data_IF_646433667530
#
_entry.id   IF_646433667530
#
_cell.length_a   1.000
_cell.length_b   1.000
_cell.length_c   1.000
_cell.angle_alpha   90.00
_cell.angle_beta   90.00
_cell.angle_gamma   90.00
#
_symmetry.space_group_name_H-M   'P 1'
#
loop_
_entity.id
_entity.type
_entity.pdbx_description
1 polymer ?
#
# COMPACT_ATOMS: atom_id res chain seq x y z
N UNK A 1 -19.53 9.91 6.57
CA UNK A 1 -19.40 8.71 6.95
C UNK A 1 -18.72 7.99 5.72
N UNK A 2 -17.37 7.65 6.07
CA UNK A 2 -17.48 6.19 4.98
C UNK A 2 -18.10 5.12 4.94
N UNK A 3 -18.23 4.62 3.84
CA UNK A 3 -19.02 2.96 3.76
C UNK A 3 -18.02 1.96 4.18
N UNK A 4 -16.85 2.21 4.29
CA UNK A 4 -15.50 0.93 5.07
C UNK A 4 -15.00 1.57 6.23
N UNK A 5 -15.11 0.62 6.85
CA UNK A 5 -13.88 0.35 8.00
C UNK A 5 -12.90 -0.31 8.25
N UNK A 6 -11.82 0.16 9.19
CA UNK A 6 -10.75 -0.55 9.38
C UNK A 6 -10.45 -1.99 8.98
N UNK A 7 -9.76 -2.64 8.49
CA UNK A 7 -9.99 -3.93 8.50
C UNK A 7 -10.75 -4.76 7.43
N UNK A 8 -11.94 -4.00 6.72
CA UNK A 8 -12.10 -4.12 5.18
C UNK A 8 -11.60 -4.73 4.38
N UNK A 9 -11.52 -5.43 3.88
CA UNK A 9 -11.12 -6.17 2.67
C UNK A 9 -11.98 -5.40 1.18
N UNK A 10 -10.69 -4.65 0.58
CA UNK A 10 -11.13 -4.05 -0.91
C UNK A 10 -10.58 -4.51 -1.65
N UNK A 11 -11.01 -4.26 -2.83
CA UNK A 11 -10.71 -3.85 -4.25
C UNK A 11 -10.65 -3.01 -4.99
N UNK A 12 -9.82 -2.07 -5.78
CA UNK A 12 -9.93 -1.10 -6.14
C UNK A 12 -10.83 -1.07 -7.80
N UNK A 13 -11.91 -0.90 -7.83
CA UNK A 13 -13.04 -0.60 -9.01
C UNK A 13 -12.04 -0.67 -10.28
N UNK A 14 -12.14 -1.85 -11.46
CA UNK A 14 -11.19 -1.13 -12.70
C UNK A 14 -12.61 -0.30 -13.55
N UNK A 15 -12.34 0.66 -13.67
CA UNK A 15 -12.84 2.16 -14.52
C UNK A 15 -12.15 2.70 -15.65
N UNK A 16 -12.28 3.47 -16.73
CA UNK A 16 -11.80 4.31 -17.40
C UNK A 16 -11.14 5.57 -16.74
N UNK A 17 -10.09 5.73 -16.32
CA UNK A 17 -9.71 7.32 -16.07
C UNK A 17 -10.35 8.21 -16.95
N UNK A 18 -11.04 9.08 -16.10
CA UNK A 18 -11.61 10.22 -16.61
C UNK A 18 -10.07 11.48 -16.49
N UNK A 19 -10.68 12.76 -17.24
CA UNK A 19 -9.86 13.80 -17.26
C UNK A 19 -9.84 14.43 -16.08
N UNK A 20 -10.91 14.31 -15.40
CA UNK A 20 -11.31 14.85 -14.20
C UNK A 20 -10.57 13.91 -13.09
N UNK A 21 -10.26 12.85 -13.10
CA UNK A 21 -9.06 11.84 -12.01
C UNK A 21 -7.64 12.49 -12.66
N UNK A 22 -7.40 12.92 -13.43
CA UNK A 22 -5.76 13.08 -13.96
C UNK A 22 -6.15 14.87 -13.42
N UNK A 23 -6.87 15.33 -13.88
CA UNK A 23 -6.65 16.94 -12.92
C UNK A 23 -6.70 16.77 -11.52
N UNK A 24 -7.81 16.07 -10.78
CA UNK A 24 -7.37 16.00 -9.13
C UNK A 24 -6.06 14.78 -8.40
N UNK A 25 -5.23 13.99 -9.84
CA UNK A 25 -4.44 13.38 -9.22
C UNK A 25 -5.02 11.88 -8.48
N UNK A 26 -6.73 11.46 -8.93
CA UNK A 26 -7.04 10.51 -7.71
C UNK A 26 -7.06 9.23 -8.05
N UNK A 27 -7.33 9.01 -9.49
CA UNK A 27 -7.51 7.51 -9.73
C UNK A 27 -6.78 7.54 -11.48
N UNK A 28 -5.52 6.12 -11.22
CA UNK A 28 -4.61 6.33 -12.34
C UNK A 28 -4.72 4.76 -12.72
N UNK A 29 -4.20 4.53 -14.06
CA UNK A 29 -4.68 2.86 -14.34
C UNK A 29 -4.31 1.79 -13.71
N UNK A 30 -2.89 2.56 -13.23
CA UNK A 30 -2.00 1.14 -12.53
C UNK A 30 -2.61 0.58 -11.25
N UNK A 31 -3.56 1.93 -10.87
CA UNK A 31 -3.89 1.32 -9.52
C UNK A 31 -5.59 0.68 -9.60
N UNK A 32 -6.04 0.32 -10.73
CA UNK A 32 -7.24 -0.85 -11.18
C UNK A 32 -7.20 -1.88 -11.00
N UNK A 33 -7.99 -2.63 -10.39
CA UNK A 33 -7.87 -3.77 -9.52
C UNK A 33 -6.94 -4.09 -8.40
N UNK A 34 -5.81 -3.21 -7.83
CA UNK A 34 -5.28 -3.52 -6.69
C UNK A 34 -6.07 -4.12 -5.67
N UNK A 35 -5.71 -5.31 -4.95
CA UNK A 35 -6.44 -5.43 -3.70
C UNK A 35 -5.73 -5.36 -2.25
N UNK A 36 -6.55 -5.09 -1.33
CA UNK A 36 -6.09 -4.52 0.17
C UNK A 36 -7.25 -4.89 1.20
N UNK A 37 -6.34 -4.24 1.77
CA UNK A 37 -6.74 -3.94 3.73
C UNK A 37 -7.41 -2.63 3.91
N UNK A 38 -8.37 -1.83 4.16
CA UNK A 38 -8.34 -0.47 4.78
C UNK A 38 -7.66 -0.61 6.24
N UNK A 39 -6.53 0.18 5.82
CA UNK A 39 -5.82 1.15 6.90
C UNK A 39 -6.53 1.93 7.48
N UNK A 40 -7.26 2.93 6.91
CA UNK A 40 -8.19 4.05 7.55
C UNK A 40 -8.85 4.54 6.91
N UNK A 41 -10.41 4.91 7.23
CA UNK A 41 -11.01 5.50 6.40
C UNK A 41 -11.19 6.73 6.95
N UNK A 42 -11.18 7.86 5.89
CA UNK A 42 -11.43 9.24 6.04
C UNK A 42 -12.63 9.55 5.59
N UNK A 43 -13.51 11.29 5.55
CA UNK A 43 -14.68 11.38 4.93
C UNK A 43 -15.03 11.06 3.45
N UNK A 44 -14.24 11.13 2.23
CA UNK A 44 -14.06 10.63 0.98
C UNK A 44 -13.04 10.04 0.36
N UNK A 45 -12.25 9.28 1.03
CA UNK A 45 -11.02 8.68 0.82
C UNK A 45 -10.59 7.96 2.08
N UNK A 46 -9.98 6.12 1.39
CA UNK A 46 -9.73 5.41 2.55
C UNK A 46 -8.26 4.98 2.22
N UNK A 47 -7.32 4.65 3.19
CA UNK A 47 -6.01 4.24 2.91
C UNK A 47 -6.17 2.97 2.85
N UNK A 48 -6.00 2.21 1.95
CA UNK A 48 -5.76 1.02 1.49
C UNK A 48 -4.41 0.31 1.55
N UNK A 49 -3.98 -0.16 2.31
CA UNK A 49 -3.01 -1.42 2.63
C UNK A 49 -3.05 -2.26 1.43
N UNK A 50 -2.39 -2.03 0.41
CA UNK A 50 -2.03 -3.17 -0.88
C UNK A 50 -1.87 -4.42 -0.95
N UNK A 51 -1.94 -5.24 -1.07
CA UNK A 51 -1.27 -6.76 -1.29
C UNK A 51 -0.07 -6.88 -2.10
N UNK A 52 0.70 -6.77 -1.95
CA UNK A 52 1.94 -6.62 -2.76
C UNK A 52 1.79 -8.03 -3.69
N UNK A 53 0.77 -8.94 -3.94
CA UNK A 53 0.61 -10.00 -5.02
C UNK A 53 0.20 -9.46 -5.65
N UNK A 54 -0.99 -8.50 -5.68
CA UNK A 54 -1.48 -7.72 -6.32
C UNK A 54 -0.89 -6.35 -7.38
N UNK A 55 0.08 -5.93 -6.99
CA UNK A 55 0.38 -5.16 -7.65
C UNK A 55 1.59 -5.83 -8.83
N UNK A 56 1.59 -4.90 -9.89
CA UNK A 56 2.18 -5.11 -10.93
C UNK A 56 3.78 -5.71 -10.87
N UNK A 57 4.37 -6.23 -11.77
CA UNK A 57 5.29 -7.15 -11.98
C UNK A 57 6.54 -5.98 -11.84
N UNK A 58 6.54 -4.96 -12.37
CA UNK A 58 7.15 -3.61 -12.50
C UNK A 58 7.35 -3.02 -10.95
N UNK A 59 6.23 -2.41 -10.61
CA UNK A 59 6.26 -2.12 -9.16
C UNK A 59 5.80 -2.51 -8.15
N UNK A 60 5.88 -4.52 -8.49
CA UNK A 60 6.27 -5.44 -7.25
C UNK A 60 7.93 -4.84 -7.01
N UNK A 61 8.71 -5.07 -8.14
CA UNK A 61 9.91 -4.83 -8.05
C UNK A 61 10.97 -3.63 -7.42
N UNK A 62 10.22 -2.34 -8.52
CA UNK A 62 10.55 -1.25 -7.35
C UNK A 62 10.42 -1.57 -5.69
N UNK A 63 9.13 -1.77 -5.28
CA UNK A 63 9.00 -1.74 -3.89
C UNK A 63 10.37 -3.11 -3.02
N UNK A 64 10.15 -3.83 -4.13
CA UNK A 64 11.11 -4.79 -3.05
C UNK A 64 12.75 -4.30 -3.19
N UNK A 65 12.93 -3.62 -4.28
CA UNK A 65 14.59 -2.96 -4.59
C UNK A 65 14.17 -1.92 -3.06
N UNK A 66 13.16 -1.10 -2.93
CA UNK A 66 13.39 -0.04 -2.13
C UNK A 66 12.98 -0.96 -0.66
N UNK A 67 12.82 -1.85 -0.49
CA UNK A 67 12.62 -2.80 0.99
C UNK A 67 14.07 -3.01 0.83
N UNK A 68 14.89 -3.92 0.14
CA UNK A 68 16.16 -4.43 0.10
C UNK A 68 16.75 -3.09 0.77
N UNK A 69 16.60 -1.91 0.09
CA UNK A 69 17.62 -0.87 0.68
C UNK A 69 17.42 -0.24 1.43
N UNK A 70 16.45 0.11 2.21
CA UNK A 70 15.76 0.34 3.54
C UNK A 70 16.25 -0.79 4.52
N UNK A 71 16.27 -1.78 4.25
CA UNK A 71 16.72 -2.98 5.10
C UNK A 71 18.21 -2.79 6.00
N UNK A 72 19.34 -2.44 4.21
CA UNK A 72 20.69 -1.95 4.42
C UNK A 72 21.08 -0.75 4.90
N UNK A 73 20.26 0.22 4.79
CA UNK A 73 20.26 1.31 5.33
C UNK A 73 20.23 1.46 6.89
N UNK A 74 18.86 0.42 7.61
CA UNK A 74 18.32 0.59 8.66
C UNK A 74 19.92 -0.86 9.55
N UNK A 75 20.27 -1.72 8.51
CA UNK A 75 21.07 -2.30 9.70
C UNK A 75 22.58 -1.65 9.77
N UNK A 76 22.99 -0.93 8.40
CA UNK A 76 23.60 0.01 8.78
C UNK A 76 24.24 1.30 9.74
N UNK A 77 22.63 1.74 10.43
CA UNK A 77 22.68 2.90 11.10
C UNK A 77 22.45 1.94 12.38
N UNK A 78 22.11 0.71 12.63
CA UNK A 78 21.84 -0.07 14.29
C UNK A 78 23.12 -0.41 14.41
N UNK A 79 23.82 0.18 15.62
CA UNK A 79 24.70 -0.41 16.23
C UNK A 79 24.88 -1.89 16.86
N UNK A 80 26.43 -2.68 17.00
CA UNK A 80 26.16 -3.91 16.91
C UNK A 80 25.47 -4.46 17.99
N UNK A 81 25.17 -4.24 19.35
CA UNK A 81 24.54 -4.27 20.18
C UNK A 81 22.92 -4.13 20.27
N UNK A 82 22.51 -3.32 19.41
CA UNK A 82 21.05 -3.11 19.50
C UNK A 82 20.92 -4.32 18.35
N UNK A 83 21.40 -4.50 17.20
CA UNK A 83 21.18 -5.69 16.32
C UNK A 83 21.29 -6.91 17.05
N UNK A 84 21.59 -7.21 18.33
CA UNK A 84 21.37 -8.46 19.04
C UNK A 84 20.04 -8.45 19.69
N UNK A 85 19.75 -7.30 20.32
CA UNK A 85 18.11 -6.71 20.51
C UNK A 85 17.31 -7.82 19.20
N UNK A 86 17.37 -7.25 18.81
CA UNK A 86 16.01 -7.16 17.72
C UNK A 86 16.11 -8.78 16.95
N UNK A 87 14.68 -8.97 16.34
CA UNK A 87 14.12 -9.68 15.99
C UNK A 87 14.79 -10.13 14.67
N UNK A 88 14.92 -11.51 14.38
CA UNK A 88 15.04 -11.34 11.96
C UNK A 88 13.50 -10.91 11.63
N UNK A 89 12.36 -10.77 12.05
CA UNK A 89 11.34 -10.43 11.64
C UNK A 89 11.34 -8.72 11.52
N UNK A 90 12.06 -8.21 12.78
CA UNK A 90 12.44 -6.42 12.74
C UNK A 90 13.37 -6.05 11.80
N UNK A 91 14.41 -7.48 11.64
CA UNK A 91 15.12 -6.83 10.89
C UNK A 91 15.52 -7.00 9.48
N UNK A 92 14.57 -7.64 8.77
CA UNK A 92 13.79 -8.67 7.56
C UNK A 92 12.45 -7.95 7.51
N UNK A 93 12.20 -6.69 8.08
CA UNK A 93 10.81 -5.88 7.84
C UNK A 93 10.21 -5.68 6.14
N UNK A 94 9.22 -6.10 6.02
CA UNK A 94 8.75 -4.85 4.58
C UNK A 94 7.73 -4.36 5.55
N UNK A 95 8.03 -3.28 4.53
CA UNK A 95 7.15 -2.16 4.89
C UNK A 95 5.67 -1.90 4.06
N UNK A 96 5.14 -1.55 4.16
CA UNK A 96 3.67 -1.30 3.65
C UNK A 96 3.95 -1.04 2.64
N UNK A 97 2.77 -0.75 1.34
CA UNK A 97 2.49 -0.40 0.40
C UNK A 97 1.05 0.57 0.27
N UNK A 98 1.39 1.60 1.22
CA UNK A 98 -0.13 2.21 1.91
C UNK A 98 -0.52 3.02 0.47
N UNK A 99 -2.11 2.89 -0.51
CA UNK A 99 -2.42 3.63 -1.27
C UNK A 99 -3.65 4.63 -0.82
N UNK A 100 -3.78 5.87 -1.01
CA UNK A 100 -4.65 6.87 -0.54
C UNK A 100 -5.76 6.43 -1.72
N UNK A 101 -7.40 5.76 -1.76
CA UNK A 101 -7.99 5.70 -2.96
C UNK A 101 -9.58 6.36 -2.47
N UNK A 102 -10.09 7.39 -3.35
CA UNK A 102 -11.20 7.87 -3.02
C UNK A 102 -12.23 6.38 -3.24
N UNK A 103 -13.12 6.32 -2.09
CA UNK A 103 -14.28 5.61 -1.43
C UNK A 103 -15.23 4.96 -2.41
N UNK A 104 -15.11 5.76 -3.60
CA UNK A 104 -16.37 5.71 -4.79
C UNK A 104 -15.24 4.65 -5.58
N UNK A 105 -13.93 4.49 -5.40
CA UNK A 105 -13.45 3.91 -6.35
C UNK A 105 -13.34 2.32 -5.59
N UNK A 106 -13.78 2.52 -4.26
CA UNK A 106 -13.64 0.94 -3.83
C UNK A 106 -14.85 -0.35 -3.77
N UNK A 107 -14.32 -1.45 -3.31
CA UNK A 107 -15.35 -2.57 -3.33
C UNK A 107 -14.93 -3.73 -2.80
N UNK A 108 -15.88 -3.92 -2.02
CA UNK A 108 -15.86 -4.76 -0.76
C UNK A 108 -15.23 -6.14 -1.65
N UNK A 109 -14.11 -6.74 -1.02
CA UNK A 109 -13.92 -8.28 -1.27
C UNK A 109 -14.56 -9.20 0.30
N UNK A 110 -14.84 -9.88 -0.38
CA UNK A 110 -15.56 -11.11 0.50
C UNK A 110 -14.23 -12.09 0.95
#
# INVERSE_FOLDING_TARGET
MSRFKEGDKVRVVTRKVTDADRKANRYFDHMAGLQGQIENAYAEECAVRVDLTSLSAITRDVHQTATRRMREKFIGTVGDEQRKSLTKEELEFTPNYVLLVAERDLEKVA
#
